data_IF_131822362361
#
_entry.id   IF_131822362361
#
_cell.length_a   1.000
_cell.length_b   1.000
_cell.length_c   1.000
_cell.angle_alpha   90.00
_cell.angle_beta   90.00
_cell.angle_gamma   90.00
#
_symmetry.space_group_name_H-M   'P 1'
#
loop_
_entity.id
_entity.type
_entity.pdbx_description
1 polymer ?
#
# COMPACT_ATOMS: atom_id res chain seq x y z
N UNK A 1 -15.66 8.03 -22.04
CA UNK A 1 -15.03 6.78 -20.96
C UNK A 1 -13.86 6.29 -21.58
N UNK A 2 -14.11 5.69 -23.08
CA UNK A 2 -13.81 4.92 -23.66
C UNK A 2 -12.23 5.18 -24.27
N UNK A 3 -12.47 6.87 -24.91
CA UNK A 3 -11.31 7.68 -25.01
C UNK A 3 -10.44 7.67 -24.17
N UNK A 4 -10.82 7.90 -23.41
CA UNK A 4 -10.03 8.18 -21.67
C UNK A 4 -8.97 6.48 -21.67
N UNK A 5 -9.86 6.08 -21.36
CA UNK A 5 -9.22 4.26 -21.23
C UNK A 5 -8.23 3.77 -22.12
N UNK A 6 -8.45 4.09 -23.36
CA UNK A 6 -7.59 4.10 -24.88
C UNK A 6 -6.35 4.65 -24.36
N UNK A 7 -6.72 6.14 -24.20
CA UNK A 7 -5.31 6.89 -23.83
C UNK A 7 -4.31 6.41 -22.61
N UNK A 8 -4.96 6.25 -21.43
CA UNK A 8 -4.37 6.19 -20.43
C UNK A 8 -3.73 4.75 -21.00
N UNK A 9 -4.17 3.49 -21.47
CA UNK A 9 -3.84 2.22 -21.74
C UNK A 9 -2.47 2.51 -22.45
N UNK A 10 -2.88 3.48 -23.18
CA UNK A 10 -1.35 3.52 -24.35
C UNK A 10 0.05 4.10 -23.02
N UNK A 11 -0.43 4.65 -22.21
CA UNK A 11 0.20 5.76 -21.31
C UNK A 11 1.14 4.32 -19.93
N UNK A 12 0.19 3.36 -19.97
CA UNK A 12 0.19 2.04 -19.45
C UNK A 12 1.62 1.31 -19.63
N UNK A 13 1.40 1.18 -20.95
CA UNK A 13 2.48 0.18 -22.11
C UNK A 13 3.31 1.02 -22.68
N UNK A 14 3.82 2.18 -22.64
CA UNK A 14 4.15 3.28 -23.20
C UNK A 14 5.84 2.24 -23.14
N UNK A 15 5.99 1.93 -24.81
CA UNK A 15 7.27 1.73 -25.23
C UNK A 15 8.04 2.54 -26.07
N UNK A 16 7.97 4.12 -25.68
CA UNK A 16 8.38 4.70 -26.28
C UNK A 16 10.40 5.16 -26.00
N UNK A 17 11.11 4.98 -26.93
CA UNK A 17 12.58 4.68 -26.83
C UNK A 17 13.27 6.02 -26.50
N UNK A 18 12.24 6.89 -26.50
CA UNK A 18 12.97 8.32 -26.37
C UNK A 18 12.94 8.89 -24.95
N UNK A 19 12.21 7.99 -24.14
CA UNK A 19 12.16 8.57 -22.75
C UNK A 19 13.27 7.36 -21.93
N UNK A 20 13.71 7.64 -20.49
CA UNK A 20 14.66 7.35 -19.85
C UNK A 20 13.77 6.09 -19.24
N UNK A 21 14.23 4.73 -18.85
CA UNK A 21 13.94 3.97 -18.82
C UNK A 21 13.16 3.36 -17.40
N UNK A 22 14.11 4.43 -16.40
CA UNK A 22 13.61 5.06 -14.93
C UNK A 22 12.21 5.42 -15.25
N UNK A 23 12.13 7.07 -15.67
CA UNK A 23 10.93 7.20 -15.90
C UNK A 23 9.42 6.62 -16.86
N UNK A 24 10.07 6.11 -18.00
CA UNK A 24 8.69 4.40 -17.94
C UNK A 24 8.72 3.81 -17.20
N UNK A 25 9.10 3.44 -16.44
CA UNK A 25 9.25 2.12 -15.80
C UNK A 25 8.32 2.63 -14.32
N UNK A 26 8.03 3.88 -13.75
CA UNK A 26 7.48 4.89 -13.10
C UNK A 26 6.29 5.21 -13.44
N UNK A 27 6.01 5.52 -14.91
CA UNK A 27 4.86 5.93 -16.02
C UNK A 27 3.95 4.64 -16.09
N UNK A 28 4.52 3.54 -16.18
CA UNK A 28 3.87 2.37 -16.31
C UNK A 28 2.90 2.07 -15.24
N UNK A 29 3.78 2.11 -14.10
CA UNK A 29 3.18 1.64 -12.91
C UNK A 29 2.19 2.89 -12.62
N UNK A 30 2.35 3.97 -12.68
CA UNK A 30 1.55 4.91 -12.28
C UNK A 30 0.14 4.89 -12.94
N UNK A 31 0.18 4.64 -14.03
CA UNK A 31 -0.84 4.98 -15.05
C UNK A 31 -1.65 3.53 -15.56
N UNK A 32 -0.65 2.50 -14.79
CA UNK A 32 -1.53 0.82 -14.85
C UNK A 32 -2.55 1.19 -13.63
N UNK A 33 -2.10 1.83 -12.36
CA UNK A 33 -2.88 2.22 -11.21
C UNK A 33 -3.98 2.94 -11.58
N UNK A 34 -3.78 4.24 -12.15
CA UNK A 34 -4.53 4.90 -12.41
C UNK A 34 -5.88 4.76 -13.42
N UNK A 35 -5.19 3.60 -14.29
CA UNK A 35 -6.12 2.67 -15.33
C UNK A 35 -7.46 1.95 -14.65
N UNK A 36 -6.58 1.00 -13.86
CA UNK A 36 -7.67 0.18 -13.08
C UNK A 36 -8.75 1.32 -12.24
N UNK A 37 -8.15 2.13 -11.47
CA UNK A 37 -8.84 2.90 -10.64
C UNK A 37 -10.10 3.71 -11.47
N UNK A 38 -10.04 4.21 -13.02
CA UNK A 38 -11.15 4.86 -14.11
C UNK A 38 -11.97 3.69 -14.20
N UNK A 39 -11.31 2.25 -14.57
CA UNK A 39 -12.37 1.31 -15.61
C UNK A 39 -13.01 0.48 -14.25
N UNK A 40 -12.02 0.10 -13.09
CA UNK A 40 -12.76 -0.43 -12.08
C UNK A 40 -14.06 0.07 -10.64
N UNK A 41 -13.34 1.71 -10.53
CA UNK A 41 -13.80 2.29 -9.84
C UNK A 41 -13.12 1.90 -8.31
N UNK A 42 -12.34 1.03 -8.40
CA UNK A 42 -11.41 0.52 -7.16
C UNK A 42 -9.95 1.03 -6.73
N UNK A 43 -10.23 2.21 -5.60
CA UNK A 43 -8.64 2.56 -5.08
C UNK A 43 -8.46 1.10 -3.85
N UNK A 44 -6.86 1.16 -4.60
CA UNK A 44 -6.29 0.03 -3.71
C UNK A 44 -5.37 0.69 -2.59
N UNK A 45 -6.22 0.04 -1.48
CA UNK A 45 -6.28 0.53 -0.30
C UNK A 45 -4.66 0.06 0.15
N UNK A 46 -3.74 1.39 0.94
CA UNK A 46 -2.73 1.56 1.63
C UNK A 46 -2.63 1.78 3.17
N UNK A 47 -1.96 1.09 3.58
CA UNK A 47 -1.78 0.88 5.00
C UNK A 47 -0.57 1.73 5.56
N UNK A 48 -0.81 2.79 6.05
CA UNK A 48 0.47 3.61 6.88
C UNK A 48 0.83 3.51 8.48
N UNK A 49 1.73 2.95 8.97
CA UNK A 49 2.07 2.75 10.05
C UNK A 49 2.82 3.83 10.85
N UNK A 50 2.43 4.04 12.03
CA UNK A 50 3.11 5.24 13.14
C UNK A 50 2.88 4.77 14.39
N UNK A 51 4.21 4.72 14.71
CA UNK A 51 3.92 4.13 16.43
C UNK A 51 3.32 2.86 16.66
N UNK A 52 2.42 2.78 17.63
CA UNK A 52 0.83 1.79 17.71
C UNK A 52 0.04 1.93 16.40
N UNK A 53 -0.13 2.86 15.96
CA UNK A 53 -1.38 2.87 15.39
C UNK A 53 -1.43 2.79 13.55
N UNK A 54 -2.31 2.91 13.14
CA UNK A 54 -2.22 2.44 11.62
C UNK A 54 -3.47 3.01 10.96
N UNK A 55 -3.24 3.79 9.80
CA UNK A 55 -3.97 4.56 9.12
C UNK A 55 -4.36 4.02 7.61
N UNK A 56 -5.62 3.55 7.18
CA UNK A 56 -5.38 3.17 6.13
C UNK A 56 -6.00 4.41 5.28
N UNK A 57 -5.63 4.45 4.31
CA UNK A 57 -5.43 5.57 2.86
C UNK A 57 -6.11 4.42 1.96
N UNK A 58 -7.86 4.91 1.80
CA UNK A 58 -8.58 4.29 0.61
C UNK A 58 -9.25 5.17 -0.38
N UNK A 59 -9.19 6.23 -0.55
CA UNK A 59 -9.64 7.06 -1.13
C UNK A 59 -8.22 7.94 -2.07
N UNK A 60 -8.68 8.31 -3.27
CA UNK A 60 -7.61 9.15 -3.87
C UNK A 60 -7.24 11.01 -3.53
N UNK A 61 -8.31 11.36 -2.71
CA UNK A 61 -8.32 12.78 -1.71
C UNK A 61 -7.04 12.17 -1.07
N UNK A 62 -7.72 11.20 0.11
CA UNK A 62 -6.87 10.87 1.01
C UNK A 62 -5.54 10.64 0.78
N UNK A 63 -5.14 10.28 -0.35
CA UNK A 63 -3.90 9.74 -0.44
C UNK A 63 -3.20 11.04 -1.23
N UNK A 64 -3.83 11.93 -1.59
CA UNK A 64 -3.66 13.27 -1.80
C UNK A 64 -2.84 14.26 -1.31
N UNK A 65 -3.65 14.16 0.26
CA UNK A 65 -3.63 15.55 1.15
C UNK A 65 -2.25 14.42 1.86
N UNK A 66 -2.30 12.97 2.00
CA UNK A 66 -1.09 12.30 2.95
C UNK A 66 -0.11 12.89 2.12
N UNK A 67 0.17 12.76 0.68
CA UNK A 67 1.06 13.34 -0.13
C UNK A 67 2.09 14.57 0.35
N UNK A 68 0.85 15.53 -0.13
CA UNK A 68 1.38 16.93 0.52
C UNK A 68 1.59 16.99 1.73
N UNK A 69 1.22 16.67 2.70
CA UNK A 69 2.14 16.93 3.82
C UNK A 69 3.36 16.36 3.92
N UNK A 70 3.39 14.90 3.21
CA UNK A 70 4.90 14.56 3.41
C UNK A 70 5.62 14.94 2.48
N UNK A 71 5.37 15.40 1.73
CA UNK A 71 6.05 16.76 0.58
C UNK A 71 6.96 17.71 1.58
N UNK A 72 5.93 18.21 2.41
CA UNK A 72 6.47 19.42 3.01
C UNK A 72 7.04 18.95 4.57
N UNK A 73 6.68 17.95 5.33
CA UNK A 73 7.24 17.70 6.46
C UNK A 73 8.62 16.79 6.35
N UNK A 74 8.26 15.77 4.98
CA UNK A 74 8.99 14.22 4.89
C UNK A 74 9.32 13.79 5.79
N UNK A 75 10.55 13.36 6.59
CA UNK A 75 10.78 12.34 7.40
C UNK A 75 10.13 12.30 8.62
N UNK A 76 9.28 13.70 8.74
CA UNK A 76 8.67 13.97 10.28
C UNK A 76 7.26 13.54 10.09
N UNK A 77 6.80 12.97 9.33
CA UNK A 77 5.69 12.32 8.15
C UNK A 77 5.19 11.42 9.97
N UNK A 78 5.34 10.91 10.26
CA UNK A 78 5.03 9.59 11.26
C UNK A 78 5.54 10.18 12.45
N UNK A 79 5.73 11.31 12.84
CA UNK A 79 5.84 12.12 14.30
C UNK A 79 4.47 12.86 14.33
N UNK A 80 4.46 13.22 13.13
CA UNK A 80 3.44 14.18 13.18
C UNK A 80 1.20 13.68 12.81
N UNK A 81 1.93 12.26 12.37
CA UNK A 81 0.37 11.39 12.79
C UNK A 81 0.45 11.02 14.11
N UNK A 82 1.06 11.18 14.97
CA UNK A 82 0.99 10.98 16.33
C UNK A 82 0.79 12.30 17.02
N UNK A 83 1.31 13.10 17.12
CA UNK A 83 1.06 14.58 17.99
C UNK A 83 0.22 15.66 17.28
N UNK A 84 0.71 15.72 16.27
CA UNK A 84 0.17 16.99 15.41
C UNK A 84 -1.57 17.28 15.47
N UNK A 85 -2.27 17.72 16.24
CA UNK A 85 -3.38 17.67 16.60
C UNK A 85 -4.53 18.35 14.97
N UNK A 86 -3.93 18.93 14.51
CA UNK A 86 -4.15 19.90 13.28
C UNK A 86 -4.13 18.13 11.91
N UNK A 87 -3.22 17.57 11.72
CA UNK A 87 -2.60 16.39 11.05
C UNK A 87 -3.95 15.24 11.48
N UNK A 88 -3.95 15.10 12.50
CA UNK A 88 -4.44 14.04 13.33
C UNK A 88 -6.45 14.48 12.91
N UNK A 89 -6.78 15.39 12.68
CA UNK A 89 -7.54 15.98 12.37
C UNK A 89 -8.65 15.73 11.11
N UNK A 90 -7.73 16.10 10.52
CA UNK A 90 -7.28 16.18 9.02
C UNK A 90 -7.52 14.70 8.15
N UNK A 91 -7.04 13.67 9.17
CA UNK A 91 -6.83 12.06 8.78
C UNK A 91 -7.98 11.53 9.74
N UNK A 92 -8.59 12.53 10.84
CA UNK A 92 -9.82 11.86 11.41
C UNK A 92 -9.38 10.57 12.87
N UNK A 93 -7.73 10.72 12.95
CA UNK A 93 -7.34 9.96 13.49
C UNK A 93 -7.81 9.75 15.22
N UNK A 94 -8.24 11.06 15.37
CA UNK A 94 -8.67 11.51 16.99
C UNK A 94 -7.46 11.56 17.72
N UNK A 95 -7.92 12.28 18.98
CA UNK A 95 -6.59 13.02 19.78
C UNK A 95 -5.14 12.28 19.87
N UNK A 96 -4.42 12.62 20.19
CA UNK A 96 -2.66 11.94 20.21
C UNK A 96 -2.68 11.05 20.99
N UNK A 97 -2.54 9.99 20.98
CA UNK A 97 -2.27 8.92 21.82
C UNK A 97 -1.20 8.97 22.40
N UNK A 98 -1.22 9.26 23.49
CA UNK A 98 0.00 9.29 24.68
C UNK A 98 -0.12 7.75 25.27
N UNK A 99 0.58 6.73 24.70
CA UNK A 99 1.04 5.87 25.11
C UNK A 99 2.63 5.67 26.17
N UNK A 100 2.85 5.62 27.38
CA UNK A 100 3.53 5.54 28.21
C UNK A 100 4.60 4.74 27.95
N UNK A 101 5.90 4.22 28.10
CA UNK A 101 6.95 3.61 27.71
C UNK A 101 6.65 2.32 27.94
N UNK A 102 5.60 2.07 29.33
CA UNK A 102 5.76 0.52 29.83
C UNK A 102 4.30 -0.04 29.63
N UNK A 103 3.41 0.68 28.97
CA UNK A 103 2.16 0.20 28.06
C UNK A 103 2.64 0.29 26.63
N UNK A 104 3.68 0.37 26.11
CA UNK A 104 4.18 0.29 25.00
C UNK A 104 4.93 -1.02 25.06
N UNK A 105 5.49 -1.62 26.07
CA UNK A 105 6.60 -2.56 26.33
C UNK A 105 5.28 -3.87 26.57
N UNK A 106 4.31 -3.73 27.53
CA UNK A 106 2.68 -4.66 27.25
C UNK A 106 2.59 -4.93 26.21
N UNK A 107 2.39 -3.75 25.24
CA UNK A 107 1.42 -4.24 23.73
C UNK A 107 2.35 -5.23 23.05
N UNK A 108 3.72 -5.62 23.25
CA UNK A 108 4.75 -6.26 22.59
C UNK A 108 4.05 -7.50 22.95
N UNK A 109 3.55 -8.27 21.09
CA UNK A 109 3.59 -9.35 21.08
C UNK A 109 5.13 -10.61 21.56
N UNK A 110 4.72 -11.50 22.38
CA UNK A 110 5.52 -11.95 22.42
C UNK A 110 6.56 -12.98 21.50
N UNK A 111 7.70 -13.09 21.61
CA UNK A 111 8.41 -13.81 20.37
C UNK A 111 8.12 -15.41 19.90
N UNK A 112 7.27 -15.65 20.72
CA UNK A 112 6.97 -17.19 20.36
C UNK A 112 5.38 -16.84 19.35
N UNK A 113 4.99 -15.96 20.05
CA UNK A 113 3.44 -15.59 19.43
C UNK A 113 3.39 -15.22 17.96
N UNK A 114 4.42 -14.32 17.93
CA UNK A 114 4.53 -13.68 16.31
C UNK A 114 5.27 -14.66 15.73
N UNK A 115 6.05 -15.44 16.17
CA UNK A 115 6.95 -16.84 15.92
C UNK A 115 5.59 -17.68 14.82
N UNK A 116 4.25 -18.12 16.18
CA UNK A 116 3.16 -19.14 15.35
C UNK A 116 2.56 -18.07 14.57
N UNK A 117 1.98 -16.61 14.99
CA UNK A 117 1.38 -16.39 13.81
C UNK A 117 1.83 -16.12 12.32
N UNK A 118 2.96 -15.75 12.28
CA UNK A 118 3.50 -15.48 11.03
C UNK A 118 4.05 -17.39 10.60
N UNK A 119 4.33 -18.57 11.20
CA UNK A 119 4.19 -19.79 10.64
C UNK A 119 2.81 -20.38 10.46
N UNK A 120 1.63 -19.57 11.04
CA UNK A 120 0.52 -19.94 10.46
C UNK A 120 -0.39 -19.20 9.04
N UNK A 121 0.29 -18.14 8.67
CA UNK A 121 0.32 -17.09 8.08
C UNK A 121 1.05 -17.85 6.53
N UNK A 122 2.01 -17.63 7.31
CA UNK A 122 3.11 -19.09 5.88
C UNK A 122 2.47 -20.12 5.10
N UNK A 123 1.89 -21.06 6.68
CA UNK A 123 1.16 -22.32 6.08
C UNK A 123 0.42 -22.06 5.06
N UNK A 124 -0.75 -20.97 5.48
CA UNK A 124 -1.88 -20.90 5.00
C UNK A 124 -1.92 -19.89 3.32
N UNK A 125 -0.54 -19.53 3.20
CA UNK A 125 -0.13 -18.95 2.43
C UNK A 125 0.18 -20.09 1.03
N UNK A 126 1.14 -20.57 1.72
CA UNK A 126 1.71 -22.22 1.02
C UNK A 126 0.70 -22.83 0.33
N UNK A 127 -0.40 -23.21 1.11
CA UNK A 127 -1.82 -23.94 1.16
C UNK A 127 -2.15 -23.56 -0.54
N UNK A 128 -2.51 -22.94 0.00
CA UNK A 128 -3.25 -21.75 -1.01
C UNK A 128 -2.88 -21.48 -2.42
N UNK A 129 -1.58 -21.00 -2.26
CA UNK A 129 -0.65 -21.08 -3.43
C UNK A 129 -0.09 -22.31 -4.37
N UNK A 130 -0.04 -23.32 -3.65
CA UNK A 130 0.19 -24.93 -4.10
C UNK A 130 -0.71 -25.00 -5.04
N UNK A 131 -2.29 -24.48 -4.92
CA UNK A 131 -3.35 -25.17 -5.73
C UNK A 131 -2.91 -24.44 -7.06
N UNK A 132 -2.14 -23.44 -7.31
CA UNK A 132 -2.08 -22.74 -8.61
C UNK A 132 -0.76 -22.67 -9.21
N UNK A 133 0.23 -23.62 -8.54
CA UNK A 133 1.62 -23.23 -9.27
C UNK A 133 1.51 -24.46 -10.21
N UNK A 134 1.03 -25.54 -10.17
CA UNK A 134 0.74 -26.59 -11.01
C UNK A 134 0.77 -26.25 -12.58
N UNK A 135 -0.25 -24.62 -12.78
CA UNK A 135 -0.67 -24.23 -14.09
C UNK A 135 0.13 -23.89 -15.31
N UNK A 136 1.55 -24.45 -15.30
CA UNK A 136 2.97 -24.36 -16.06
C UNK A 136 3.68 -25.80 -15.93
N UNK A 137 2.71 -26.84 -15.06
CA UNK A 137 3.91 -28.05 -15.28
C UNK A 137 3.54 -28.95 -16.80
N UNK A 138 4.27 -29.01 -17.34
CA UNK A 138 4.47 -29.77 -18.90
C UNK A 138 3.79 -31.42 -18.34
N UNK A 139 2.21 -31.38 -17.85
CA UNK A 139 1.96 -33.04 -17.81
C UNK A 139 1.77 -33.45 -19.14
N UNK A 140 2.90 -33.96 -19.58
CA UNK A 140 3.09 -34.73 -20.80
C UNK A 140 2.24 -35.79 -20.66
N UNK A 141 1.18 -36.37 -21.52
CA UNK A 141 0.33 -37.14 -21.96
C UNK A 141 1.26 -38.41 -22.14
N UNK A 142 1.21 -39.24 -21.78
CA UNK A 142 2.38 -40.77 -21.94
C UNK A 142 0.62 -41.81 -22.07
#
# INVERSE_FOLDING_TARGET
LDELCDKLNALATDCNKHRAKTDKKKQRSVFRDVLKAVEEGDFQSETIRFGTERMTIDSWVRKRMYDAFREFVGSGMNYHLQANEFIRDVFELGPPVLVDSATMKAMKISRFERHLHNSAAFKARTKARNRFRDKRVDVGEF
#
